data_IF_585687689181
#
_entry.id   IF_585687689181
#
_cell.length_a   1.000
_cell.length_b   1.000
_cell.length_c   1.000
_cell.angle_alpha   90.00
_cell.angle_beta   90.00
_cell.angle_gamma   90.00
#
_symmetry.space_group_name_H-M   'P 1'
#
loop_
_entity.id
_entity.type
_entity.pdbx_description
1 polymer ?
#
# COMPACT_ATOMS: atom_id res chain seq x y z
N UNK A 1 -24.49 1.88 -20.34
CA UNK A 1 -25.20 2.48 -18.98
C UNK A 1 -24.03 2.36 -17.59
N UNK A 2 -23.32 3.68 -18.02
CA UNK A 2 -21.66 4.45 -17.53
C UNK A 2 -22.52 5.22 -16.48
N UNK A 3 -22.73 5.04 -14.69
CA UNK A 3 -23.33 6.05 -13.93
C UNK A 3 -22.42 6.86 -13.46
N UNK A 4 -22.22 8.38 -13.82
CA UNK A 4 -21.30 9.27 -13.30
C UNK A 4 -21.69 9.26 -11.66
N UNK A 5 -19.94 9.44 -11.16
CA UNK A 5 -20.53 9.75 -9.36
C UNK A 5 -19.77 9.01 -8.34
N UNK A 6 -19.31 7.33 -8.74
CA UNK A 6 -18.76 6.93 -7.44
C UNK A 6 -17.63 6.47 -7.74
N UNK A 7 -16.95 7.40 -6.85
CA UNK A 7 -15.04 7.07 -6.54
C UNK A 7 -14.44 5.83 -6.10
N UNK A 8 -15.24 4.92 -7.09
CA UNK A 8 -14.90 3.26 -7.07
C UNK A 8 -13.20 3.15 -7.79
N UNK A 9 -12.24 3.75 -7.31
CA UNK A 9 -11.60 2.95 -7.47
C UNK A 9 -11.21 1.89 -8.62
N UNK A 10 -10.47 2.49 -9.70
CA UNK A 10 -10.90 1.49 -10.81
C UNK A 10 -10.31 0.22 -10.23
N UNK A 11 -11.17 -1.13 -11.23
CA UNK A 11 -11.09 -2.50 -10.53
C UNK A 11 -9.48 -2.86 -10.74
N UNK A 12 -8.98 -2.54 -11.94
CA UNK A 12 -7.70 -2.70 -11.93
C UNK A 12 -6.54 -2.05 -10.33
N UNK A 13 -7.16 -0.65 -10.69
CA UNK A 13 -6.00 -0.36 -9.32
C UNK A 13 -6.36 -1.21 -7.95
N UNK A 14 -7.08 -1.41 -7.53
CA UNK A 14 -7.79 -2.29 -6.61
C UNK A 14 -7.26 -3.80 -6.56
N UNK A 15 -6.58 -4.50 -7.91
CA UNK A 15 -6.00 -5.52 -7.66
C UNK A 15 -4.56 -5.16 -8.00
N UNK A 16 -3.71 -4.23 -8.52
CA UNK A 16 -2.40 -3.79 -8.14
C UNK A 16 -2.65 -3.18 -6.52
N UNK A 17 -3.76 -2.91 -5.78
CA UNK A 17 -3.33 -2.46 -4.28
C UNK A 17 -3.22 -4.11 -3.62
N UNK A 18 -4.16 -4.87 -4.28
CA UNK A 18 -4.28 -6.17 -3.48
C UNK A 18 -2.31 -7.51 -3.47
N UNK A 19 -2.21 -7.02 -4.78
CA UNK A 19 -1.05 -7.60 -5.31
C UNK A 19 0.11 -7.11 -4.52
N UNK A 20 0.31 -5.42 -4.04
CA UNK A 20 1.11 -4.67 -3.43
C UNK A 20 1.01 -5.25 -1.76
N UNK A 21 -0.08 -5.34 -1.35
CA UNK A 21 -0.08 -5.75 0.40
C UNK A 21 0.02 -7.54 0.64
N UNK A 22 0.13 -7.66 -0.68
CA UNK A 22 0.40 -9.39 -0.77
C UNK A 22 2.48 -9.25 -0.24
N UNK A 23 2.57 -9.04 -1.27
CA UNK A 23 3.98 -8.57 -1.39
C UNK A 23 4.63 -7.86 -0.35
N UNK A 24 4.02 -6.97 0.55
CA UNK A 24 4.36 -5.95 2.17
C UNK A 24 4.09 -7.19 3.14
N UNK A 25 3.00 -8.23 2.79
CA UNK A 25 2.93 -9.29 4.00
C UNK A 25 3.85 -10.48 3.53
N UNK A 26 4.22 -10.98 2.68
CA UNK A 26 5.58 -11.94 2.09
C UNK A 26 6.86 -11.37 2.68
N UNK A 27 7.03 -9.44 2.56
CA UNK A 27 8.52 -9.18 2.82
C UNK A 27 8.80 -9.99 4.26
N UNK A 28 10.19 -10.66 4.28
CA UNK A 28 10.91 -11.57 5.28
C UNK A 28 12.18 -10.09 5.75
N UNK A 29 12.29 -9.49 4.70
CA UNK A 29 13.47 -8.28 4.89
C UNK A 29 13.25 -7.31 5.98
N UNK A 30 13.89 -7.11 6.57
CA UNK A 30 13.35 -6.07 7.85
C UNK A 30 13.56 -4.64 7.81
N UNK A 31 14.83 -4.58 7.21
CA UNK A 31 14.89 -3.26 6.46
C UNK A 31 13.67 -2.59 5.14
N UNK A 32 13.18 -3.33 4.40
CA UNK A 32 12.74 -3.00 3.55
C UNK A 32 11.18 -2.57 4.11
N UNK A 33 10.11 -3.63 5.32
CA UNK A 33 9.65 -3.78 6.25
C UNK A 33 9.49 -2.36 6.86
N UNK A 34 10.88 -1.99 7.60
CA UNK A 34 10.73 -0.26 8.30
C UNK A 34 10.87 0.08 7.12
N UNK A 35 11.40 0.29 5.69
CA UNK A 35 11.16 1.46 4.83
C UNK A 35 9.36 1.60 4.27
N UNK A 36 8.64 0.58 4.52
CA UNK A 36 7.59 0.54 4.11
C UNK A 36 6.29 1.29 5.20
N UNK A 37 7.04 0.98 6.42
CA UNK A 37 6.42 1.44 7.78
C UNK A 37 6.55 3.16 7.77
N UNK A 38 7.97 3.23 7.71
CA UNK A 38 8.07 5.27 7.15
C UNK A 38 7.35 5.84 6.08
N UNK A 39 7.35 5.08 4.91
CA UNK A 39 6.64 5.51 4.09
C UNK A 39 5.20 5.96 4.80
N UNK A 40 4.53 4.93 5.02
CA UNK A 40 3.11 5.03 5.22
C UNK A 40 3.12 6.12 7.06
N UNK A 41 4.04 6.01 7.58
CA UNK A 41 4.29 6.57 8.60
C UNK A 41 4.08 8.09 8.37
N UNK A 42 4.57 8.42 7.64
CA UNK A 42 4.42 9.65 6.81
C UNK A 42 3.63 10.20 5.92
N UNK A 43 2.70 9.59 5.72
CA UNK A 43 1.16 10.02 5.23
C UNK A 43 0.45 10.49 6.51
N UNK A 44 0.42 9.66 7.42
CA UNK A 44 -0.22 9.57 9.23
C UNK A 44 -1.50 9.09 8.49
N UNK A 45 -1.35 7.92 7.53
CA UNK A 45 -2.72 6.93 7.46
C UNK A 45 -2.66 5.60 7.40
N UNK A 46 -2.05 5.87 9.48
CA UNK A 46 -1.93 4.43 9.62
C UNK A 46 -2.77 3.94 10.97
N UNK A 47 -3.58 3.29 11.50
CA UNK A 47 -4.04 2.81 12.96
C UNK A 47 -2.89 2.01 13.87
N UNK A 48 -1.56 2.20 14.69
CA UNK A 48 -0.91 1.98 15.53
C UNK A 48 -2.13 1.28 16.84
N UNK A 49 -2.98 -0.23 16.59
CA UNK A 49 -3.50 -0.83 17.89
C UNK A 49 -2.60 -1.03 18.67
N UNK A 50 -2.88 -2.40 19.29
CA UNK A 50 -1.83 -2.54 20.60
C UNK A 50 -0.35 -3.02 20.25
N UNK A 51 -0.24 -4.01 18.93
CA UNK A 51 1.13 -5.10 18.86
C UNK A 51 0.72 -5.03 17.16
N UNK A 52 -0.07 -4.47 16.59
CA UNK A 52 0.37 -4.12 15.25
C UNK A 52 0.02 -2.82 14.26
N UNK A 53 0.94 -2.56 13.31
CA UNK A 53 1.07 -1.32 12.81
C UNK A 53 -0.25 -1.81 11.35
N UNK A 54 -1.16 -0.78 11.49
CA UNK A 54 -2.42 -1.27 10.68
C UNK A 54 -2.36 -0.11 9.65
N UNK A 55 -2.63 -0.77 8.05
CA UNK A 55 -2.33 0.44 7.61
C UNK A 55 -3.82 0.30 6.00
N UNK A 56 -4.45 1.19 5.66
CA UNK A 56 -5.55 0.51 4.41
C UNK A 56 -4.85 1.68 3.33
N UNK A 57 -4.09 0.52 2.22
CA UNK A 57 -3.78 1.07 1.12
C UNK A 57 -4.67 1.91 0.52
N UNK A 58 -6.04 1.54 0.48
CA UNK A 58 -6.69 2.44 -0.55
C UNK A 58 -7.09 4.01 0.67
N UNK A 59 -6.31 3.88 1.65
CA UNK A 59 -6.36 5.60 1.94
C UNK A 59 -5.40 6.24 1.65
N UNK A 60 -4.23 5.31 1.49
CA UNK A 60 -2.60 6.26 0.90
C UNK A 60 -3.15 6.49 -0.22
N UNK A 61 -2.54 7.98 -0.82
CA UNK A 61 -2.32 8.98 -1.83
C UNK A 61 -1.80 7.61 -2.67
N UNK A 62 -2.31 8.49 -4.38
CA UNK A 62 -1.48 7.75 -5.30
C UNK A 62 -0.25 7.84 -5.26
N UNK A 63 0.60 8.36 -5.13
CA UNK A 63 1.67 8.74 -5.07
C UNK A 63 2.30 7.90 -3.97
N UNK A 64 2.37 7.80 -2.61
CA UNK A 64 2.63 6.92 -1.44
C UNK A 64 2.66 5.07 -2.36
N UNK A 65 0.76 4.94 -2.78
CA UNK A 65 1.09 3.58 -3.37
C UNK A 65 2.26 3.52 -4.92
N UNK A 66 2.54 4.33 -5.45
CA UNK A 66 3.21 4.04 -6.78
C UNK A 66 4.62 3.78 -5.77
N UNK A 67 5.43 4.64 -4.83
CA UNK A 67 6.03 4.73 -4.48
C UNK A 67 6.70 3.19 -3.73
N UNK A 68 5.48 2.35 -3.38
CA UNK A 68 5.56 1.21 -2.49
C UNK A 68 5.65 0.26 -3.77
N UNK A 69 4.76 0.27 -4.47
CA UNK A 69 5.40 -0.71 -5.61
C UNK A 69 6.61 -0.12 -6.60
N UNK A 70 7.17 0.25 -6.61
CA UNK A 70 8.48 0.84 -6.97
C UNK A 70 9.49 0.17 -6.55
N UNK A 71 9.04 0.22 -4.72
CA UNK A 71 10.65 -0.51 -4.10
C UNK A 71 10.16 -2.16 -4.07
N UNK A 72 9.04 -2.63 -4.41
CA UNK A 72 8.51 -3.85 -3.66
C UNK A 72 8.87 -4.47 -5.59
N UNK A 73 8.66 -3.91 -6.54
CA UNK A 73 9.19 -3.71 -7.78
C UNK A 73 10.90 -4.41 -7.69
N UNK A 74 11.25 -3.41 -7.28
CA UNK A 74 12.92 -3.40 -7.34
C UNK A 74 13.62 -4.65 -6.26
N UNK A 75 12.72 -4.79 -5.56
CA UNK A 75 13.36 -5.53 -4.18
C UNK A 75 13.39 -7.49 -5.17
N UNK A 76 12.42 -7.69 -5.70
CA UNK A 76 11.98 -9.17 -6.75
C UNK A 76 13.07 -9.25 -7.70
N UNK A 77 14.44 -8.86 -7.40
CA UNK A 77 15.87 -9.54 -8.50
C UNK A 77 16.90 -9.87 -8.01
#
# INVERSE_FOLDING_TARGET
>A
MTTPGQLQLPTEYLSELQELHHKIMTLQDNEELQHVVEMIAATGCYEITHKTFDFDLCKLDRGTVQRLQEFLATSVS
#
